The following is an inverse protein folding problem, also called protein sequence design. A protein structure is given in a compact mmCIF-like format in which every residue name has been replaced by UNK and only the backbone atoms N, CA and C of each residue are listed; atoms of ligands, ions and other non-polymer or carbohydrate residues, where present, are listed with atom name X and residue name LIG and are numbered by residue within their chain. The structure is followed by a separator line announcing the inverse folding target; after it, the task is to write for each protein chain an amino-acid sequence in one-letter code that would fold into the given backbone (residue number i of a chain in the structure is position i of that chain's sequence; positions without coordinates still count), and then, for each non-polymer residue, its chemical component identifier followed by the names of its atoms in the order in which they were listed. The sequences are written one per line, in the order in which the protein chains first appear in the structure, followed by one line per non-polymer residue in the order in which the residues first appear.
data_IF_968720263234
#
_entry.id   IF_968720263234
#
_cell.length_a   1.000
_cell.length_b   1.000
_cell.length_c   1.000
_cell.angle_alpha   90.00
_cell.angle_beta   90.00
_cell.angle_gamma   90.00
#
_symmetry.space_group_name_H-M   'P 1'
#
loop_
_entity.id
_entity.type
_entity.pdbx_description
1 polymer ?
#
# COMPACT_ATOMS: atom_id res chain seq x y z
N UNK A 1 -11.52 -13.49 -16.16
CA UNK A 1 -10.56 -12.34 -17.26
C UNK A 1 -10.78 -11.12 -16.42
N UNK A 2 -9.72 -10.19 -16.61
CA UNK A 2 -9.86 -8.83 -15.79
C UNK A 2 -11.31 -8.37 -16.05
N UNK A 3 -11.74 -8.13 -14.74
CA UNK A 3 -13.42 -6.98 -15.15
C UNK A 3 -12.63 -5.48 -14.88
N UNK A 4 -12.18 -4.86 -13.69
CA UNK A 4 -11.60 -3.49 -13.58
C UNK A 4 -10.23 -3.89 -13.10
N UNK A 5 -9.65 -2.84 -13.07
CA UNK A 5 -8.31 -2.29 -12.47
C UNK A 5 -8.13 -0.75 -12.84
N UNK A 6 -7.69 -0.69 -11.17
CA UNK A 6 -7.04 0.66 -10.88
C UNK A 6 -5.77 0.82 -10.78
N UNK A 7 -5.10 2.25 -10.73
CA UNK A 7 -3.48 2.02 -9.94
C UNK A 7 -4.02 3.33 -9.47
N UNK A 8 -3.34 4.07 -8.36
CA UNK A 8 -2.60 5.12 -7.53
C UNK A 8 -1.57 5.21 -7.76
N UNK A 9 -0.74 6.24 -7.85
CA UNK A 9 1.00 6.40 -8.46
C UNK A 9 1.23 7.50 -7.45
N UNK A 10 2.12 7.63 -7.08
CA UNK A 10 3.14 9.23 -6.92
C UNK A 10 4.36 8.57 -7.16
N UNK A 11 4.89 9.75 -7.98
CA UNK A 11 6.46 10.02 -8.26
C UNK A 11 7.09 10.52 -7.23
N UNK A 12 8.79 10.39 -7.23
CA UNK A 12 9.58 11.16 -6.38
C UNK A 12 9.07 12.62 -6.73
N UNK A 13 9.37 13.56 -5.43
CA UNK A 13 8.82 15.21 -5.69
C UNK A 13 7.81 15.34 -6.69
N UNK A 14 6.74 14.69 -5.87
CA UNK A 14 5.31 14.73 -6.31
C UNK A 14 4.31 14.50 -5.16
N UNK A 15 3.52 15.34 -4.88
CA UNK A 15 2.94 15.06 -3.77
C UNK A 15 3.69 14.89 -2.43
N UNK A 16 2.98 14.65 -0.91
CA UNK A 16 3.93 15.48 -0.01
C UNK A 16 5.20 14.17 0.08
N UNK A 17 5.76 13.62 -1.04
CA UNK A 17 7.40 13.41 -0.75
C UNK A 17 8.28 13.80 -1.42
N UNK A 18 9.14 13.68 -0.62
CA UNK A 18 9.85 12.93 0.61
C UNK A 18 9.11 12.89 1.54
N UNK A 19 8.88 11.93 2.41
CA UNK A 19 7.95 12.04 3.68
C UNK A 19 9.24 11.34 4.64
N UNK A 20 9.03 11.98 6.25
CA UNK A 20 9.61 11.28 7.06
C UNK A 20 8.39 11.12 7.82
N UNK A 21 8.60 9.71 7.78
CA UNK A 21 7.54 8.42 8.49
C UNK A 21 7.46 9.08 10.12
N UNK A 22 6.52 8.32 10.53
CA UNK A 22 6.63 8.54 12.45
C UNK A 22 5.94 6.88 12.90
N UNK A 23 6.41 7.29 14.49
CA UNK A 23 5.27 6.18 14.89
C UNK A 23 3.61 5.91 14.74
N UNK A 24 3.46 7.41 14.48
CA UNK A 24 2.18 7.16 13.87
C UNK A 24 1.34 7.07 12.68
N UNK A 25 1.03 6.21 12.01
CA UNK A 25 0.76 5.42 10.65
C UNK A 25 0.22 6.71 9.75
N UNK A 26 0.69 7.00 8.66
CA UNK A 26 0.73 8.09 7.72
C UNK A 26 -0.46 7.11 6.66
N UNK A 27 -1.41 7.70 6.05
CA UNK A 27 -1.91 7.30 5.02
C UNK A 27 -1.04 7.62 4.11
N UNK A 28 -0.50 6.60 2.97
CA UNK A 28 0.10 7.09 1.51
C UNK A 28 -0.23 7.50 0.37
N UNK A 29 -1.67 6.58 0.23
CA UNK A 29 -2.50 6.39 -0.92
C UNK A 29 -3.79 5.77 -0.37
N UNK A 30 -4.68 5.89 -2.08
CA UNK A 30 -6.14 4.59 -1.93
C UNK A 30 -6.21 4.25 -3.43
N UNK A 31 -6.80 2.93 -3.28
CA UNK A 31 -7.37 2.22 -4.64
C UNK A 31 -8.61 2.11 -4.43
N UNK A 32 -9.51 2.47 -5.08
CA UNK A 32 -11.07 2.25 -5.45
C UNK A 32 -10.89 1.22 -6.79
N UNK A 33 -11.93 0.34 -6.35
CA UNK A 33 -12.19 -1.22 -7.10
C UNK A 33 -13.64 -0.99 -7.37
N UNK A 34 -13.79 -0.77 -8.62
CA UNK A 34 -15.44 -0.78 -8.95
C UNK A 34 -15.70 -2.11 -9.92
N UNK A 35 -17.05 -2.44 -9.46
CA UNK A 35 -17.86 -3.14 -10.33
C UNK A 35 -17.60 -4.95 -9.61
N UNK A 36 -17.39 -5.02 -8.17
CA UNK A 36 -17.00 -6.05 -7.70
C UNK A 36 -18.14 -7.05 -7.57
N UNK A 37 -18.06 -8.11 -7.65
CA UNK A 37 -19.47 -8.63 -7.20
C UNK A 37 -19.06 -10.43 -6.74
N UNK A 38 -19.70 -10.70 -5.51
CA UNK A 38 -19.40 -11.83 -4.93
C UNK A 38 -19.01 -12.83 -5.85
N UNK A 39 -17.35 -13.52 -5.46
CA UNK A 39 -16.60 -14.60 -6.15
C UNK A 39 -16.25 -14.06 -7.29
N UNK A 40 -15.60 -12.89 -7.33
CA UNK A 40 -15.20 -12.00 -8.02
C UNK A 40 -13.46 -12.22 -7.43
N UNK A 41 -12.48 -12.20 -8.17
CA UNK A 41 -10.94 -12.61 -7.56
C UNK A 41 -10.41 -11.45 -6.96
N UNK A 42 -9.81 -10.45 -6.15
CA UNK A 42 -9.38 -8.93 -5.86
C UNK A 42 -7.89 -9.22 -6.04
N UNK A 43 -7.29 -8.81 -6.42
CA UNK A 43 -5.47 -8.73 -6.34
C UNK A 43 -5.03 -7.88 -6.12
N UNK A 44 -3.94 -7.29 -5.44
CA UNK A 44 -3.60 -5.72 -4.80
C UNK A 44 -2.36 -6.16 -5.43
N UNK A 45 -1.43 -4.80 -5.40
CA UNK A 45 -0.02 -5.19 -5.63
C UNK A 45 0.67 -3.36 -5.05
N UNK A 46 1.59 -3.68 -4.37
CA UNK A 46 1.84 -2.04 -4.01
C UNK A 46 3.70 -2.05 -3.41
N UNK A 47 4.23 -1.00 -3.94
CA UNK A 47 5.32 -0.64 -3.66
C UNK A 47 5.85 0.75 -3.64
N UNK A 48 6.61 0.85 -2.12
CA UNK A 48 7.35 1.89 -1.90
C UNK A 48 8.56 2.14 -1.67
N UNK A 49 9.49 2.90 -2.52
CA UNK A 49 10.89 3.36 -2.28
C UNK A 49 10.98 4.31 -1.54
N UNK A 50 11.76 3.97 0.29
CA UNK A 50 12.09 4.13 0.90
C UNK A 50 13.54 4.67 1.10
N UNK A 51 14.17 4.96 1.88
CA UNK A 51 15.57 5.30 2.41
C UNK A 51 15.34 5.63 4.57
N UNK A 52 16.91 5.16 4.85
CA UNK A 52 17.21 5.82 6.25
C UNK A 52 17.22 7.02 6.33
N UNK A 53 17.13 7.60 6.95
CA UNK A 53 17.78 9.07 7.70
C UNK A 53 19.27 8.85 7.95
N UNK A 54 19.88 10.14 7.46
CA UNK A 54 21.39 10.02 7.25
C UNK A 54 22.06 9.91 9.02
N UNK A 55 21.43 10.19 9.88
CA UNK A 55 21.67 10.38 11.04
C UNK A 55 21.71 8.51 11.41
N UNK A 56 20.86 8.07 11.48
CA UNK A 56 20.66 6.46 11.67
C UNK A 56 21.63 5.15 10.68
N UNK A 57 21.87 4.21 11.38
CA UNK A 57 22.11 3.31 11.09
C UNK A 57 21.36 2.23 10.17
N UNK A 58 20.66 2.01 10.94
CA UNK A 58 19.72 1.13 9.85
C UNK A 58 18.39 1.91 9.73
N UNK A 59 17.36 1.51 9.08
CA UNK A 59 15.83 2.16 8.65
C UNK A 59 15.00 0.88 8.50
N UNK A 60 13.71 1.33 9.33
CA UNK A 60 12.32 0.58 9.39
C UNK A 60 11.28 1.33 8.89
N UNK A 61 10.66 0.55 8.21
CA UNK A 61 9.48 1.04 7.96
C UNK A 61 8.41 -0.55 8.38
N UNK A 62 7.34 0.08 8.35
CA UNK A 62 5.94 -0.77 8.58
C UNK A 62 5.23 -0.20 7.61
N UNK A 63 4.08 -1.40 6.60
CA UNK A 63 3.88 -0.73 5.63
C UNK A 63 2.51 -1.78 5.95
N UNK A 64 1.42 -0.93 6.02
CA UNK A 64 -0.29 -1.45 5.98
C UNK A 64 -1.26 -1.44 5.34
N UNK A 65 -1.85 -2.81 4.89
CA UNK A 65 -3.25 -2.38 3.57
C UNK A 65 -3.99 -2.59 3.89
N UNK A 66 -5.01 -1.81 4.21
CA UNK A 66 -6.62 -1.94 4.65
C UNK A 66 -7.53 -1.86 4.06
N UNK A 67 -8.86 -2.20 4.41
CA UNK A 67 -9.93 -2.54 3.48
C UNK A 67 -11.16 -1.14 4.10
N UNK A 68 -11.49 -0.31 3.35
CA UNK A 68 -12.94 0.54 3.27
C UNK A 68 -12.72 1.50 3.93
N UNK A 69 -11.62 1.19 4.96
CA UNK A 69 -10.99 3.16 5.60
C UNK A 69 -9.73 3.09 5.37
N UNK A 70 -9.01 3.95 6.22
CA UNK A 70 -7.79 4.63 6.65
C UNK A 70 -7.47 3.96 7.76
N UNK A 71 -8.41 3.71 9.18
CA UNK A 71 -8.40 2.38 10.27
C UNK A 71 -9.10 1.34 10.24
N UNK A 72 -9.25 0.74 8.90
CA UNK A 72 -10.41 -0.54 8.62
C UNK A 72 -9.65 -1.12 8.98
N UNK A 73 -9.94 -2.77 8.85
CA UNK A 73 -9.03 -4.22 9.30
C UNK A 73 -7.92 -4.49 8.00
N UNK A 74 -6.88 -4.27 8.35
CA UNK A 74 -5.60 -4.60 7.98
C UNK A 74 -6.07 -6.29 7.15
N UNK A 75 -5.82 -6.23 6.23
CA UNK A 75 -5.86 -7.12 5.20
C UNK A 75 -4.45 -8.10 4.41
N UNK A 76 -3.26 -6.97 4.76
CA UNK A 76 -1.64 -7.23 4.67
C UNK A 76 -0.96 -6.04 5.29
N UNK A 77 0.23 -7.01 5.60
CA UNK A 77 1.42 -6.25 6.48
C UNK A 77 2.32 -6.82 6.71
N UNK A 78 3.75 -5.72 6.80
CA UNK A 78 5.13 -6.14 6.38
C UNK A 78 5.55 -5.08 7.14
N UNK A 79 6.61 -5.44 7.96
CA UNK A 79 7.93 -4.95 8.51
C UNK A 79 9.60 -5.20 7.50
N UNK A 80 9.93 -3.86 7.40
CA UNK A 80 11.19 -4.35 6.51
C UNK A 80 12.41 -3.04 7.13
N UNK A 81 13.61 -3.77 6.95
CA UNK A 81 14.34 -2.90 7.33
C UNK A 81 15.38 -2.51 6.39
N UNK A 82 16.53 -1.79 6.12
CA UNK A 82 17.27 -0.76 5.17
C UNK A 82 18.94 -0.87 5.58
N UNK A 83 19.62 -0.59 4.97
CA UNK A 83 21.30 0.22 5.69
C UNK A 83 21.35 0.60 5.11
N UNK A 84 20.56 1.68 3.76
CA UNK A 84 20.20 3.01 3.19
C UNK A 84 18.90 3.22 1.91
N UNK A 85 18.56 2.45 1.43
CA UNK A 85 17.67 2.44 0.98
C UNK A 85 17.43 1.33 0.37
N UNK A 86 15.90 1.14 0.43
CA UNK A 86 15.28 -0.02 -0.19
C UNK A 86 14.03 -0.05 -1.35
N UNK A 87 13.54 -0.58 -1.93
CA UNK A 87 12.06 -0.59 -2.61
C UNK A 87 11.19 -2.30 -1.57
N UNK A 88 10.44 -1.42 -1.16
CA UNK A 88 9.27 -2.82 -0.54
C UNK A 88 8.36 -2.86 -1.29
N UNK A 89 8.00 -4.39 -1.53
CA UNK A 89 6.92 -4.60 -2.25
C UNK A 89 6.02 -5.52 -1.78
N UNK A 90 4.46 -5.55 -1.89
CA UNK A 90 3.59 -6.56 -1.73
C UNK A 90 2.96 -6.87 -2.75
N UNK A 91 1.89 -7.76 -2.33
CA UNK A 91 0.87 -8.50 -2.95
C UNK A 91 -0.52 -9.25 -2.15
N UNK A 92 -1.05 -9.04 -2.54
CA UNK A 92 -2.39 -9.39 -1.20
C UNK A 92 -3.67 -9.80 -2.71
N UNK A 93 -4.16 -10.92 -1.90
CA UNK A 93 -4.69 -11.15 -2.84
C UNK A 93 -6.09 -12.02 -2.14
N UNK A 94 -7.71 -11.80 -2.74
CA UNK A 94 -9.16 -12.25 -1.98
C UNK A 94 -10.03 -12.92 -2.98
N UNK A 95 -11.54 -13.52 -2.17
CA UNK A 95 -12.51 -13.24 -3.18
C UNK A 95 -13.31 -12.19 -2.39
N UNK A 96 -13.88 -11.96 -3.27
CA UNK A 96 -14.84 -10.96 -2.52
C UNK A 96 -16.05 -11.26 -2.04
N UNK A 97 -16.36 -11.56 -1.21
CA UNK A 97 -17.80 -12.17 -0.49
C UNK A 97 -18.92 -11.13 -0.47
N UNK A 98 -18.43 -9.81 -1.50
CA UNK A 98 -19.30 -8.41 -1.49
C UNK A 98 -19.97 -7.56 -2.68
N UNK A 99 -21.18 -7.41 -3.50
CA UNK A 99 -20.93 -6.43 -4.19
C UNK A 99 -20.70 -5.33 -3.76
N UNK A 100 -20.09 -4.56 -5.23
CA UNK A 100 -20.47 -2.90 -4.86
C UNK A 100 -18.88 -2.60 -5.22
N UNK A 101 -18.69 -1.10 -4.97
CA UNK A 101 -17.63 -0.60 -4.76
C UNK A 101 -16.41 -0.65 -3.52
N UNK A 102 -14.83 -1.04 -3.45
CA UNK A 102 -14.06 -1.33 -2.16
C UNK A 102 -13.16 -0.38 -2.84
N UNK A 103 -12.63 -0.03 -0.98
CA UNK A 103 -11.90 1.04 -1.22
C UNK A 103 -10.56 0.05 -0.46
N UNK A 104 -9.01 0.53 -0.87
CA UNK A 104 -7.95 -0.32 -0.31
C UNK A 104 -6.71 1.01 0.22
N UNK A 105 -6.69 0.98 1.24
CA UNK A 105 -5.85 1.81 1.95
C UNK A 105 -4.19 1.91 2.18
N UNK A 106 -3.25 2.16 1.71
CA UNK A 106 -2.03 1.59 1.57
C UNK A 106 -1.42 2.90 2.93
N UNK A 107 -0.93 2.45 4.00
CA UNK A 107 -0.11 3.71 4.57
C UNK A 107 0.93 2.98 5.32
N UNK A 108 1.70 3.89 5.91
CA UNK A 108 3.30 3.72 6.56
C UNK A 108 3.51 3.91 7.85
N UNK A 109 3.95 3.17 8.28
CA UNK A 109 4.83 3.98 10.17
C UNK A 109 6.17 3.39 10.26
N UNK A 110 7.17 3.77 11.05
CA UNK A 110 8.35 3.93 10.97
C UNK A 110 8.75 4.18 12.55
N UNK A 111 9.13 3.38 13.27
CA UNK A 111 9.32 3.53 14.58
C UNK A 111 10.31 4.68 14.95
N UNK A 112 10.33 5.21 16.06
CA UNK A 112 11.84 6.41 16.09
C UNK A 112 11.99 7.19 14.97
N UNK A 113 11.26 7.36 14.06
CA UNK A 113 11.65 7.94 12.53
C UNK A 113 12.94 7.41 11.91
N UNK A 114 12.84 6.20 11.85
CA UNK A 114 13.75 5.11 10.83
C UNK A 114 13.37 5.42 9.43
N UNK A 115 12.47 6.10 8.83
CA UNK A 115 12.25 5.51 7.99
C UNK A 115 11.90 7.26 6.36
N UNK A 116 12.29 7.20 5.70
CA UNK A 116 11.78 8.48 4.75
C UNK A 116 11.11 7.51 3.67
N UNK A 117 9.98 8.03 3.05
CA UNK A 117 9.27 7.99 1.77
C UNK A 117 9.85 8.59 0.92
N UNK A 118 10.16 8.08 -0.37
CA UNK A 118 10.65 8.84 -1.05
C UNK A 118 10.48 8.61 -2.69
N UNK A 119 9.76 7.79 -2.76
CA UNK A 119 8.80 7.32 -3.96
C UNK A 119 9.90 6.66 -4.79
N UNK A 120 9.47 6.25 -6.11
CA UNK A 120 7.97 6.33 -6.28
C UNK A 120 7.19 5.45 -5.58
N UNK A 121 6.26 5.80 -5.22
CA UNK A 121 4.64 4.82 -4.92
C UNK A 121 3.95 4.25 -5.64
N UNK A 122 3.53 3.04 -5.50
CA UNK A 122 2.20 2.15 -6.13
C UNK A 122 1.25 2.07 -5.41
N UNK A 123 0.19 2.06 -5.75
CA UNK A 123 -0.83 0.94 -5.19
C UNK A 123 -1.95 0.73 -6.36
N UNK A 124 -1.99 -0.82 -6.64
CA UNK A 124 -2.60 -1.05 -7.86
C UNK A 124 -3.30 -2.39 -7.45
N UNK A 125 -4.62 -2.31 -8.33
CA UNK A 125 -6.03 -3.32 -7.11
C UNK A 125 -6.39 -3.72 -8.65
N UNK A 126 -6.80 -4.94 -8.92
CA UNK A 126 -7.63 -5.79 -10.06
C UNK A 126 -8.28 -6.50 -9.86
N UNK A 127 -9.69 -6.57 -10.29
CA UNK A 127 -10.84 -7.76 -9.79
C UNK A 127 -10.66 -8.99 -11.53
N UNK A 128 -10.95 -9.81 -10.93
CA UNK A 128 -11.00 -10.71 -11.90
C UNK A 128 -12.34 -11.10 -11.74
N UNK A 129 -13.16 -11.41 -12.87
CA UNK A 129 -14.20 -12.34 -12.88
C UNK A 129 -14.58 -13.30 -12.05
N UNK A 130 -14.44 -14.43 -11.57
CA UNK A 130 -14.99 -15.37 -10.17
C UNK A 130 -15.58 -16.26 -11.51
N UNK A 131 -14.84 -17.18 -11.76
CA UNK A 131 -15.23 -18.59 -12.78
C UNK A 131 -16.56 -19.51 -12.19
N UNK A 132 -17.63 -18.95 -12.42
CA UNK A 132 -19.23 -19.50 -12.12
C UNK A 132 -18.54 -21.20 -12.88
#
# INVERSE_FOLDING_TARGET
MIKYSAISEAQPGTFSLPLLLTTQETQLTVVALQQVEPGDRIELVYSLAWEKPAHRDIGEIELTLRRGAPDGPVVSWSEETCYQKAVSTGRHSEISATAGDLLFYLSAASFDQRAIAIGPLLLKGTVFSGTS
#
